data_IF_279407886637
#
_entry.id   IF_279407886637
#
_cell.length_a   1.000
_cell.length_b   1.000
_cell.length_c   1.000
_cell.angle_alpha   90.00
_cell.angle_beta   90.00
_cell.angle_gamma   90.00
#
_symmetry.space_group_name_H-M   'P 1'
#
loop_
_entity.id
_entity.type
_entity.pdbx_description
1 polymer ?
#
# COMPACT_ATOMS: atom_id res chain seq x y z
N UNK A 1 16.19 2.32 -20.16
CA UNK A 1 15.89 1.94 -21.40
C UNK A 1 16.14 0.50 -21.31
N UNK A 2 15.65 -0.40 -21.55
CA UNK A 2 15.85 -2.32 -21.08
C UNK A 2 16.72 -2.46 -22.93
N UNK A 3 16.84 -1.64 -23.51
CA UNK A 3 17.29 -2.03 -25.16
C UNK A 3 18.68 -0.66 -25.40
N UNK A 4 18.59 0.01 -24.41
CA UNK A 4 19.30 0.76 -24.01
C UNK A 4 19.89 1.76 -25.59
N UNK A 5 18.87 2.12 -26.69
CA UNK A 5 18.32 2.63 -27.75
C UNK A 5 17.65 4.03 -27.21
N UNK A 6 18.05 4.65 -26.87
CA UNK A 6 17.60 6.16 -26.59
C UNK A 6 16.84 6.95 -28.13
N UNK A 7 17.65 7.06 -28.72
CA UNK A 7 16.79 7.37 -30.45
C UNK A 7 15.83 6.58 -31.12
N UNK A 8 15.46 5.55 -30.40
CA UNK A 8 14.14 4.58 -30.79
C UNK A 8 13.05 5.10 -29.81
N UNK A 9 13.05 5.64 -28.89
CA UNK A 9 12.05 6.52 -28.02
C UNK A 9 11.08 7.09 -28.95
N UNK A 10 10.00 7.10 -28.86
CA UNK A 10 8.59 8.51 -29.69
C UNK A 10 8.66 9.26 -29.23
N UNK A 11 8.70 9.45 -27.95
CA UNK A 11 8.69 10.82 -27.06
C UNK A 11 7.03 11.39 -26.98
N UNK A 12 6.26 10.23 -27.13
CA UNK A 12 4.64 10.60 -26.75
C UNK A 12 3.85 10.21 -25.93
N UNK A 13 2.82 10.42 -25.19
CA UNK A 13 2.26 9.72 -24.54
C UNK A 13 1.30 8.96 -25.33
N UNK A 14 1.37 7.12 -25.44
CA UNK A 14 0.80 6.83 -25.76
C UNK A 14 -1.03 5.90 -24.87
N UNK A 15 -1.83 6.39 -25.49
CA UNK A 15 -3.28 5.55 -24.62
C UNK A 15 -3.65 4.47 -25.42
N UNK A 16 -4.14 3.21 -25.09
CA UNK A 16 -4.59 2.11 -25.42
C UNK A 16 -6.11 2.30 -24.71
N UNK A 17 -7.54 2.21 -25.41
CA UNK A 17 -8.68 1.47 -25.08
C UNK A 17 -8.39 0.18 -25.29
N UNK A 18 -8.63 -0.95 -24.56
CA UNK A 18 -8.60 -2.26 -25.00
C UNK A 18 -9.43 -2.61 -25.40
N UNK A 19 -11.34 -2.29 -24.50
CA UNK A 19 -12.23 -2.42 -25.08
C UNK A 19 -12.94 -2.18 -26.07
N UNK A 20 -12.05 -1.00 -26.70
CA UNK A 20 -12.99 -0.51 -28.01
C UNK A 20 -12.06 -0.46 -28.96
N UNK A 21 -10.69 -0.86 -29.07
CA UNK A 21 -9.40 -1.11 -29.73
C UNK A 21 -8.56 0.66 -30.38
N UNK A 22 -9.45 1.93 -29.58
CA UNK A 22 -9.01 2.97 -29.55
C UNK A 22 -7.58 2.87 -29.00
N UNK A 23 -6.55 2.81 -30.42
CA UNK A 23 -4.94 3.83 -29.84
C UNK A 23 -4.78 5.34 -30.08
N UNK A 24 -4.25 6.13 -29.27
CA UNK A 24 -3.84 7.18 -29.69
C UNK A 24 -2.62 7.60 -29.10
N UNK A 25 -2.18 8.31 -29.99
CA UNK A 25 -0.59 9.20 -29.29
C UNK A 25 -0.51 10.48 -29.20
N UNK A 26 -0.52 11.39 -28.38
CA UNK A 26 0.02 12.86 -28.17
C UNK A 26 1.07 13.25 -27.51
N UNK A 27 1.70 14.55 -28.57
CA UNK A 27 2.51 15.05 -27.86
C UNK A 27 2.09 15.81 -26.36
N UNK A 28 2.82 16.02 -25.16
CA UNK A 28 2.70 16.38 -24.12
C UNK A 28 3.68 17.21 -23.79
N UNK A 29 3.81 18.51 -23.28
CA UNK A 29 4.87 19.52 -23.32
C UNK A 29 5.31 19.01 -21.67
N UNK A 30 6.53 19.10 -21.50
CA UNK A 30 7.04 19.36 -20.23
C UNK A 30 6.54 19.97 -19.46
N UNK A 31 6.14 19.72 -17.96
CA UNK A 31 6.05 21.02 -16.94
C UNK A 31 7.03 21.56 -16.22
N UNK A 32 7.67 23.09 -16.54
CA UNK A 32 9.14 23.48 -16.44
C UNK A 32 9.03 23.50 -14.68
N UNK A 33 7.71 23.60 -14.03
CA UNK A 33 8.28 23.46 -12.84
C UNK A 33 7.22 21.94 -11.94
N UNK A 34 7.66 20.36 -12.42
CA UNK A 34 7.14 19.38 -12.24
C UNK A 34 7.95 18.98 -11.29
N UNK A 35 7.45 18.33 -10.36
CA UNK A 35 8.23 18.20 -9.14
C UNK A 35 9.26 16.82 -9.28
N UNK A 36 8.60 16.05 -10.07
CA UNK A 36 9.21 14.58 -10.90
C UNK A 36 10.03 14.87 -11.62
N UNK A 37 9.34 15.13 -12.69
CA UNK A 37 10.01 15.12 -14.01
C UNK A 37 10.98 16.10 -14.54
N UNK A 38 11.02 17.43 -13.81
CA UNK A 38 12.16 18.74 -13.79
C UNK A 38 12.68 18.70 -12.65
N UNK A 39 12.51 18.60 -11.74
CA UNK A 39 13.19 18.98 -10.09
C UNK A 39 13.57 17.71 -9.53
N UNK A 40 13.36 16.41 -10.51
CA UNK A 40 13.89 15.19 -10.13
C UNK A 40 13.43 14.90 -8.29
N UNK A 41 12.10 15.21 -8.11
CA UNK A 41 11.60 15.57 -6.36
C UNK A 41 10.71 14.41 -6.89
N UNK A 42 11.18 12.54 -5.85
CA UNK A 42 10.77 11.67 -6.11
C UNK A 42 10.38 11.15 -4.71
N UNK A 43 9.68 12.08 -3.95
CA UNK A 43 9.21 11.86 -2.49
C UNK A 43 8.36 10.35 -2.56
N UNK A 44 7.56 10.20 -3.79
CA UNK A 44 7.03 8.80 -3.41
C UNK A 44 7.87 7.33 -3.21
N UNK A 45 8.80 7.52 -4.60
CA UNK A 45 9.96 6.54 -4.86
C UNK A 45 10.45 6.20 -3.37
N UNK A 46 11.26 7.48 -2.57
CA UNK A 46 11.85 7.42 -1.53
C UNK A 46 10.50 6.80 -0.34
N UNK A 47 10.17 7.20 -0.64
CA UNK A 47 9.22 6.46 0.89
C UNK A 47 8.60 7.50 1.75
N UNK A 48 8.97 8.83 1.14
CA UNK A 48 8.35 10.07 2.80
C UNK A 48 7.35 10.01 2.55
N UNK A 49 6.44 9.73 1.59
CA UNK A 49 4.86 9.71 1.75
C UNK A 49 4.19 8.61 2.99
N UNK A 50 3.15 9.38 3.12
CA UNK A 50 2.56 8.27 3.94
C UNK A 50 2.04 7.00 3.89
N UNK A 51 2.35 5.69 5.38
CA UNK A 51 1.52 4.92 4.75
C UNK A 51 0.85 4.50 3.81
N UNK A 52 1.48 3.51 2.98
CA UNK A 52 0.39 3.14 1.48
C UNK A 52 -0.83 2.72 2.30
N UNK A 53 -1.83 3.92 2.58
CA UNK A 53 -2.93 2.81 2.57
C UNK A 53 -3.67 2.78 1.31
N UNK A 54 -3.57 1.38 0.78
CA UNK A 54 -4.54 1.05 -0.32
C UNK A 54 -5.55 0.35 -0.25
N UNK A 55 -6.87 0.74 -1.00
CA UNK A 55 -8.10 0.34 -0.73
C UNK A 55 -8.60 -1.20 -1.43
N UNK A 56 -8.10 -2.36 -0.88
CA UNK A 56 -8.07 -3.63 -1.60
C UNK A 56 -9.69 -3.45 -1.81
N UNK A 57 -9.98 -4.26 -2.95
CA UNK A 57 -11.86 -3.91 -2.69
C UNK A 57 -12.28 -5.40 -1.98
N UNK A 58 -13.53 -5.08 -1.40
CA UNK A 58 -14.42 -6.46 -0.57
C UNK A 58 -13.87 -5.69 1.07
N UNK A 59 -14.60 -4.17 1.11
CA UNK A 59 -14.59 -3.61 2.70
C UNK A 59 -13.52 -3.64 3.56
N UNK A 60 -12.11 -3.77 2.91
CA UNK A 60 -11.08 -3.70 3.54
C UNK A 60 -9.89 -2.91 2.92
N UNK A 61 -9.24 -2.09 4.07
CA UNK A 61 -8.30 -1.15 3.79
C UNK A 61 -6.64 -1.76 4.46
N UNK A 62 -5.73 -1.80 3.19
CA UNK A 62 -4.46 -2.31 3.07
C UNK A 62 -3.26 -1.06 4.36
N UNK A 63 -2.54 -1.33 5.16
CA UNK A 63 -1.62 -0.26 5.68
C UNK A 63 -0.22 -1.22 5.83
N UNK A 64 0.66 -0.13 5.13
CA UNK A 64 1.76 -0.47 5.27
C UNK A 64 2.84 0.89 6.19
N UNK A 65 2.84 0.65 6.84
CA UNK A 65 3.63 1.20 7.57
C UNK A 65 5.05 0.46 7.99
N UNK A 66 6.16 1.43 7.24
CA UNK A 66 7.26 0.96 7.11
C UNK A 66 8.28 1.01 8.46
N UNK A 67 7.75 0.53 9.80
CA UNK A 67 8.63 0.24 10.51
C UNK A 67 8.74 -1.01 11.16
N UNK A 68 10.09 -1.62 11.57
CA UNK A 68 10.64 -2.77 12.15
C UNK A 68 9.99 -3.81 11.78
N UNK A 69 10.52 -5.17 11.76
CA UNK A 69 9.93 -6.12 12.36
C UNK A 69 9.22 -6.64 12.85
N UNK A 70 7.79 -6.80 12.67
CA UNK A 70 7.03 -7.54 14.53
C UNK A 70 7.51 -8.77 14.86
N UNK A 71 7.84 -8.66 16.09
CA UNK A 71 7.50 -9.73 16.27
C UNK A 71 6.34 -10.55 17.05
N UNK A 72 5.80 -11.37 15.75
CA UNK A 72 4.64 -11.89 15.63
C UNK A 72 4.01 -12.89 17.18
N UNK A 73 5.05 -13.05 17.66
CA UNK A 73 4.53 -14.24 18.72
C UNK A 73 4.64 -13.68 20.37
N UNK A 74 5.25 -12.46 20.23
CA UNK A 74 4.99 -11.55 21.33
C UNK A 74 3.77 -10.96 21.16
N UNK A 75 3.48 -10.41 20.16
CA UNK A 75 2.27 -9.64 19.81
C UNK A 75 0.75 -10.32 19.70
N UNK A 76 0.66 -11.54 19.68
CA UNK A 76 -0.04 -12.81 19.23
C UNK A 76 -0.60 -13.16 21.27
N UNK A 77 0.12 -13.46 21.76
CA UNK A 77 0.08 -13.26 23.35
C UNK A 77 -0.49 -12.26 24.12
N UNK A 78 0.08 -10.75 23.35
CA UNK A 78 -1.09 -9.82 23.82
C UNK A 78 -2.28 -9.47 23.72
N UNK A 79 -2.58 -9.97 22.20
CA UNK A 79 -3.48 -10.29 21.81
C UNK A 79 -4.79 -11.15 21.99
N UNK A 80 -4.32 -12.25 22.71
CA UNK A 80 -5.08 -13.34 22.69
C UNK A 80 -6.23 -13.10 23.90
N UNK A 81 -5.93 -12.15 24.31
CA UNK A 81 -6.73 -12.02 25.84
C UNK A 81 -8.20 -10.36 25.62
N UNK A 82 -7.53 -10.63 24.17
CA UNK A 82 -8.42 -9.12 24.16
C UNK A 82 -9.43 -9.14 22.69
N UNK A 83 -8.95 -9.97 21.63
CA UNK A 83 -9.19 -10.09 20.32
C UNK A 83 -9.72 -11.84 20.30
N UNK A 84 -10.80 -12.05 19.38
CA UNK A 84 -10.97 -13.48 18.94
C UNK A 84 -10.42 -14.12 17.68
N UNK A 85 -10.12 -15.40 17.24
CA UNK A 85 -9.98 -16.04 16.67
C UNK A 85 -7.89 -15.81 16.08
N UNK A 86 -7.54 -15.45 17.39
CA UNK A 86 -5.89 -15.41 17.47
C UNK A 86 -5.33 -16.51 16.54
N UNK A 87 -4.85 -16.16 15.77
CA UNK A 87 -3.89 -17.34 14.40
C UNK A 87 -2.82 -16.88 13.82
N UNK A 88 -1.75 -17.51 14.44
CA UNK A 88 -0.48 -17.08 14.15
C UNK A 88 0.32 -18.23 13.34
N UNK A 89 1.44 -17.62 12.36
CA UNK A 89 2.49 -18.76 11.87
C UNK A 89 3.25 -18.07 11.72
N UNK A 90 4.77 -18.43 11.45
CA UNK A 90 5.83 -17.43 10.93
C UNK A 90 5.80 -15.97 10.14
N UNK A 91 5.02 -15.52 9.08
CA UNK A 91 4.72 -14.71 8.02
C UNK A 91 3.58 -13.51 8.51
N UNK A 92 2.12 -14.42 8.99
CA UNK A 92 1.51 -13.37 9.66
C UNK A 92 0.45 -14.11 10.63
N UNK A 93 0.29 -13.30 11.36
CA UNK A 93 -0.99 -13.11 12.64
C UNK A 93 -2.10 -12.62 11.93
N UNK A 94 -3.65 -13.31 12.53
CA UNK A 94 -4.72 -12.99 11.90
C UNK A 94 -5.63 -13.13 13.16
N UNK A 95 -6.11 -12.12 13.97
CA UNK A 95 -7.22 -12.29 14.30
C UNK A 95 -8.24 -10.92 14.49
N UNK A 96 -9.70 -11.23 15.58
CA UNK A 96 -11.31 -10.82 15.12
C UNK A 96 -11.41 -9.83 16.31
N UNK A 97 -11.80 -8.82 15.93
CA UNK A 97 -11.95 -7.47 16.77
C UNK A 97 -13.24 -7.16 16.52
N UNK A 98 -15.08 -7.67 16.47
CA UNK A 98 -16.02 -7.31 16.24
C UNK A 98 -16.30 -5.65 16.01
N UNK A 99 -16.49 -5.36 14.52
CA UNK A 99 -16.90 -6.31 13.39
C UNK A 99 -15.72 -6.27 12.71
N UNK A 100 -14.93 -6.28 12.96
CA UNK A 100 -13.21 -6.37 12.01
C UNK A 100 -12.53 -7.80 12.02
N UNK A 101 -12.01 -7.66 10.90
CA UNK A 101 -10.86 -8.81 11.03
C UNK A 101 -9.06 -8.31 10.56
N UNK A 102 -8.42 -8.90 11.11
CA UNK A 102 -7.22 -8.47 10.73
C UNK A 102 -6.25 -9.31 10.67
N UNK A 103 -5.34 -8.73 9.24
CA UNK A 103 -3.82 -9.89 9.24
C UNK A 103 -2.63 -9.05 9.03
N UNK A 104 -2.06 -9.58 10.05
CA UNK A 104 -0.74 -8.43 10.28
C UNK A 104 0.57 -9.09 9.61
N UNK A 105 1.21 -8.62 9.00
CA UNK A 105 2.66 -9.80 7.96
C UNK A 105 4.03 -9.23 9.48
N UNK A 106 5.03 -9.96 9.22
CA UNK A 106 5.77 -9.42 9.99
C UNK A 106 6.91 -8.42 9.57
N UNK A 107 6.47 -7.95 8.34
CA UNK A 107 7.18 -6.67 8.22
C UNK A 107 5.82 -5.28 8.29
N UNK A 108 5.15 -5.53 9.31
CA UNK A 108 4.48 -4.10 9.47
C UNK A 108 3.47 -3.80 8.60
N UNK A 109 3.62 -4.91 7.31
CA UNK A 109 1.89 -4.14 6.86
C UNK A 109 0.91 -5.14 7.51
N UNK A 110 -0.53 -4.71 7.18
CA UNK A 110 -1.25 -4.81 8.05
C UNK A 110 -2.99 -4.93 7.11
N UNK A 111 -3.79 -5.67 6.63
CA UNK A 111 -4.88 -5.82 5.93
C UNK A 111 -6.17 -5.40 7.05
N UNK A 112 -6.74 -4.74 7.16
CA UNK A 112 -8.00 -4.87 8.16
C UNK A 112 -8.78 -5.04 7.02
N UNK A 113 -10.08 -6.01 7.17
CA UNK A 113 -11.75 -6.09 6.46
C UNK A 113 -12.84 -5.08 7.70
N UNK A 114 -13.86 -5.21 6.89
CA UNK A 114 -15.12 -4.46 7.98
C UNK A 114 -15.12 -2.97 7.52
N UNK A 115 -14.05 -2.58 7.16
CA UNK A 115 -14.22 -0.73 6.57
C UNK A 115 -13.82 -0.25 5.26
N UNK A 116 -14.22 0.66 4.74
CA UNK A 116 -13.53 0.93 3.75
C UNK A 116 -13.43 2.59 3.94
N UNK A 117 -13.17 2.86 5.19
CA UNK A 117 -12.30 4.04 5.52
C UNK A 117 -10.86 4.02 6.35
N UNK A 118 -9.81 4.67 5.82
CA UNK A 118 -8.95 5.05 6.28
C UNK A 118 -8.47 5.40 7.18
N UNK A 119 -8.94 6.05 7.98
CA UNK A 119 -8.88 6.78 9.23
C UNK A 119 -9.15 6.24 9.98
N UNK A 120 -10.82 4.82 10.09
CA UNK A 120 -10.64 4.24 11.54
C UNK A 120 -9.55 3.04 10.97
N UNK A 121 -9.56 2.39 10.16
CA UNK A 121 -8.51 1.67 9.84
C UNK A 121 -7.28 1.97 10.38
N UNK A 122 -6.44 3.32 10.67
CA UNK A 122 -5.31 3.44 10.80
C UNK A 122 -5.46 3.47 12.15
N UNK A 123 -6.53 3.96 12.74
CA UNK A 123 -6.85 4.35 14.60
C UNK A 123 -6.89 2.46 15.49
N UNK A 124 -7.73 1.98 14.27
CA UNK A 124 -7.20 0.37 14.76
C UNK A 124 -6.19 0.18 14.69
N UNK A 125 -5.33 0.05 13.93
CA UNK A 125 -3.74 0.09 13.94
C UNK A 125 -3.55 0.07 14.87
N UNK A 126 -3.14 1.81 14.95
CA UNK A 126 -2.26 1.81 15.48
C UNK A 126 -2.68 1.77 17.45
N UNK A 127 -3.86 1.42 17.50
CA UNK A 127 -4.77 0.81 19.19
C UNK A 127 -3.70 -0.56 19.31
N UNK A 128 -4.21 -1.53 18.31
CA UNK A 128 -3.45 -2.89 18.22
C UNK A 128 -2.09 -2.92 18.16
N UNK A 129 -1.49 -2.53 17.35
CA UNK A 129 -0.17 -2.59 16.62
C UNK A 129 0.70 -2.02 16.86
N UNK A 130 0.68 -0.74 17.00
CA UNK A 130 0.89 0.47 17.47
C UNK A 130 1.51 0.40 19.11
N UNK A 131 3.04 0.59 19.01
CA UNK A 131 3.76 0.08 20.57
C UNK A 131 4.93 1.04 19.96
#
# INVERSE_FOLDING_TARGET
LLAGRTEALHGRLLSCDVWSGHLQSIRVPRNPQCRACAKRDFTYLEGESQPHITMCGRDSVQIHERSRALDLSALAARLRNIADDVRQNDFLLRFRIAPYEMTVFADGRAILKGTKDPSTARSLYARYIGA
#
